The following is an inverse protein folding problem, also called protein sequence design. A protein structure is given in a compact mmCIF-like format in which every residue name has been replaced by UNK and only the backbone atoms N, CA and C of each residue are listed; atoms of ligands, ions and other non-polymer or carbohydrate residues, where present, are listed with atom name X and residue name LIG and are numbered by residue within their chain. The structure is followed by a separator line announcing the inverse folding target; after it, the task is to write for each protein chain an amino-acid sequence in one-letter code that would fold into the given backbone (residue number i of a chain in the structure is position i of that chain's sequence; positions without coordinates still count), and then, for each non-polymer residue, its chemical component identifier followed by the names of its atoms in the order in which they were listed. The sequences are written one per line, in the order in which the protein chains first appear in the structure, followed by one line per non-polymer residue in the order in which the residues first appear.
data_IF_914920178872
#
_entry.id   IF_914920178872
#
_cell.length_a   1.000
_cell.length_b   1.000
_cell.length_c   1.000
_cell.angle_alpha   90.00
_cell.angle_beta   90.00
_cell.angle_gamma   90.00
#
_symmetry.space_group_name_H-M   'P 1'
#
loop_
_entity.id
_entity.type
_entity.pdbx_description
1 polymer ?
#
# COMPACT_ATOMS: atom_id res chain seq x y z
N UNK A 1 -13.03 -19.74 -14.95
CA UNK A 1 -13.32 -18.28 -14.61
C UNK A 1 -13.00 -17.49 -15.84
N UNK A 2 -14.19 -17.03 -16.09
CA UNK A 2 -14.38 -16.16 -17.78
C UNK A 2 -14.19 -14.77 -17.47
N UNK A 3 -13.43 -13.88 -18.19
CA UNK A 3 -13.22 -12.40 -17.65
C UNK A 3 -14.29 -11.76 -17.34
N UNK A 4 -15.80 -11.56 -17.75
CA UNK A 4 -16.49 -11.50 -17.42
C UNK A 4 -17.26 -11.55 -15.64
N UNK A 5 -16.90 -12.59 -15.87
CA UNK A 5 -17.08 -13.56 -14.50
C UNK A 5 -16.50 -13.12 -13.50
N UNK A 6 -15.47 -12.78 -13.57
CA UNK A 6 -14.21 -12.32 -12.88
C UNK A 6 -14.55 -11.00 -12.47
N UNK A 7 -14.99 -9.87 -12.97
CA UNK A 7 -14.79 -8.81 -13.70
C UNK A 7 -16.08 -8.02 -12.10
N UNK A 8 -17.34 -9.06 -12.35
CA UNK A 8 -18.58 -9.22 -12.03
C UNK A 8 -18.57 -9.62 -10.68
N UNK A 9 -17.86 -10.19 -10.22
CA UNK A 9 -17.65 -10.70 -9.25
C UNK A 9 -16.72 -10.20 -7.95
N UNK A 10 -15.92 -9.07 -8.98
CA UNK A 10 -15.09 -8.05 -8.19
C UNK A 10 -15.77 -7.06 -8.03
N UNK A 11 -16.73 -6.61 -8.65
CA UNK A 11 -17.56 -5.40 -8.62
C UNK A 11 -18.75 -5.67 -7.45
N UNK A 12 -19.18 -7.05 -7.68
CA UNK A 12 -20.19 -7.34 -6.67
C UNK A 12 -19.62 -7.41 -5.18
N UNK A 13 -18.16 -7.41 -4.95
CA UNK A 13 -17.37 -7.70 -3.85
C UNK A 13 -17.42 -5.81 -3.56
N UNK A 14 -16.98 -4.99 -4.22
CA UNK A 14 -16.93 -3.11 -3.90
C UNK A 14 -17.86 -2.84 -3.64
N UNK A 15 -18.92 -3.16 -3.54
CA UNK A 15 -20.48 -2.57 -3.59
C UNK A 15 -20.69 -2.76 -2.22
N UNK A 16 -19.46 -3.94 -1.34
CA UNK A 16 -20.28 -4.37 0.34
C UNK A 16 -19.36 -3.08 0.99
N UNK A 17 -20.08 -2.35 1.45
CA UNK A 17 -19.77 -0.77 2.42
C UNK A 17 -19.61 -1.44 3.64
N UNK A 18 -19.52 -2.74 4.02
CA UNK A 18 -19.10 -3.09 5.71
C UNK A 18 -17.62 -3.47 5.67
N UNK A 19 -17.46 -3.88 4.44
CA UNK A 19 -15.85 -4.48 4.03
C UNK A 19 -15.19 -3.30 3.26
N UNK A 20 -15.32 -2.47 2.61
CA UNK A 20 -14.76 -1.54 1.51
C UNK A 20 -15.53 -0.18 1.69
N UNK A 21 -14.56 1.35 1.85
CA UNK A 21 -15.05 2.03 1.80
C UNK A 21 -14.44 2.97 0.21
N UNK A 22 -15.33 3.69 0.07
CA UNK A 22 -15.14 4.38 -1.22
C UNK A 22 -14.11 6.00 -0.96
N UNK A 23 -12.90 5.96 -0.81
CA UNK A 23 -12.09 6.80 -0.84
C UNK A 23 -12.12 7.99 -1.73
N UNK A 24 -12.80 9.55 -1.13
CA UNK A 24 -13.27 10.79 -1.75
C UNK A 24 -11.85 11.18 -2.53
N UNK A 25 -10.63 11.01 -1.92
CA UNK A 25 -9.47 11.77 -2.16
C UNK A 25 -8.33 11.12 -1.75
N UNK A 26 -7.10 10.99 -2.66
CA UNK A 26 -5.88 9.90 -2.59
C UNK A 26 -5.28 10.54 -1.22
N UNK A 27 -5.11 10.08 0.11
CA UNK A 27 -5.00 10.27 1.86
C UNK A 27 -3.29 10.07 1.39
N UNK A 28 -2.82 9.78 0.36
CA UNK A 28 -1.31 9.43 0.00
C UNK A 28 -0.31 10.89 0.46
N UNK A 29 -0.89 11.96 0.07
CA UNK A 29 -0.07 13.06 0.49
C UNK A 29 -0.09 13.15 2.09
N UNK A 30 -1.74 13.27 2.92
CA UNK A 30 -1.48 13.55 4.39
C UNK A 30 -0.64 12.14 4.90
N UNK A 31 -0.72 11.21 4.40
CA UNK A 31 -0.40 10.05 5.17
C UNK A 31 1.55 10.45 5.14
N UNK A 32 1.91 10.74 3.78
CA UNK A 32 3.18 11.60 3.57
C UNK A 32 4.01 12.72 4.84
N UNK A 33 2.99 13.65 4.78
CA UNK A 33 2.88 14.66 5.97
C UNK A 33 3.28 14.31 7.57
N UNK A 34 2.29 13.19 7.50
CA UNK A 34 2.11 12.66 8.92
C UNK A 34 2.81 12.08 9.36
N UNK A 35 3.69 11.45 8.69
CA UNK A 35 4.79 10.65 8.53
C UNK A 35 6.45 11.41 9.03
N UNK A 36 6.14 12.70 8.29
CA UNK A 36 7.29 13.47 7.95
C UNK A 36 7.60 14.42 9.68
N UNK A 37 6.21 14.71 9.81
CA UNK A 37 5.83 15.68 11.45
C UNK A 37 6.24 14.53 12.36
N UNK A 38 5.97 13.18 12.75
CA UNK A 38 6.39 12.43 13.47
C UNK A 38 7.90 11.66 13.72
N UNK A 39 8.85 11.92 12.25
CA UNK A 39 9.68 11.33 12.24
C UNK A 39 10.47 12.55 12.81
N UNK A 40 10.63 13.68 12.35
CA UNK A 40 11.00 15.30 12.40
C UNK A 40 10.60 15.16 14.16
N UNK A 41 9.60 15.07 15.01
CA UNK A 41 9.55 15.01 16.07
C UNK A 41 10.47 14.13 16.71
N UNK A 42 10.62 12.90 16.01
CA UNK A 42 11.84 11.96 16.59
C UNK A 42 13.14 12.06 16.83
N UNK A 43 13.52 12.79 15.80
CA UNK A 43 15.17 13.56 15.02
C UNK A 43 14.72 14.54 16.30
N UNK A 44 14.18 15.47 16.72
CA UNK A 44 13.92 16.80 17.59
C UNK A 44 14.58 15.80 18.83
N UNK A 45 14.02 14.91 19.43
CA UNK A 45 14.19 14.38 20.72
C UNK A 45 15.59 13.57 20.45
N UNK A 46 16.41 13.13 19.41
CA UNK A 46 17.83 12.48 19.17
C UNK A 46 17.45 11.07 19.22
N UNK A 47 15.80 10.76 19.57
CA UNK A 47 15.52 9.07 19.11
C UNK A 47 15.74 8.34 17.49
N UNK A 48 16.11 9.18 17.05
CA UNK A 48 16.70 8.46 15.36
C UNK A 48 17.56 9.29 15.07
N UNK A 49 18.29 8.53 13.91
CA UNK A 49 19.21 9.64 13.20
C UNK A 49 19.15 10.02 12.12
N UNK A 50 19.84 11.32 11.39
CA UNK A 50 19.45 11.95 10.31
C UNK A 50 19.28 11.00 8.90
N UNK A 51 20.50 10.10 9.05
CA UNK A 51 20.11 8.85 8.06
C UNK A 51 18.60 8.09 8.39
N UNK A 52 18.20 7.47 9.29
CA UNK A 52 16.77 6.80 10.06
C UNK A 52 15.94 7.83 9.33
N UNK A 53 15.74 9.53 9.91
CA UNK A 53 14.73 10.55 9.05
C UNK A 53 14.66 9.95 7.35
N UNK A 54 15.82 10.36 7.14
CA UNK A 54 15.72 10.15 5.26
C UNK A 54 15.16 8.78 4.74
N UNK A 55 15.57 7.47 5.49
CA UNK A 55 14.96 6.44 5.41
C UNK A 55 13.53 6.71 5.41
N UNK A 56 13.14 6.83 6.63
CA UNK A 56 11.61 7.49 6.98
C UNK A 56 10.76 7.79 5.78
N UNK A 57 11.12 8.95 5.21
CA UNK A 57 10.68 10.02 4.70
C UNK A 57 10.75 10.13 3.00
N UNK A 58 11.65 9.20 2.46
CA UNK A 58 11.98 9.11 1.46
C UNK A 58 10.91 7.79 0.75
N UNK A 59 9.74 7.88 0.42
CA UNK A 59 8.46 7.44 0.26
C UNK A 59 8.50 8.00 -1.79
N UNK A 60 9.69 8.10 -1.99
CA UNK A 60 9.93 7.95 -3.68
C UNK A 60 9.54 6.63 -4.08
N UNK A 61 10.32 5.42 -3.47
CA UNK A 61 9.15 4.14 -3.86
C UNK A 61 8.04 3.27 -3.25
N UNK A 62 6.87 4.16 -3.45
CA UNK A 62 5.68 3.76 -2.79
C UNK A 62 5.90 2.11 -3.64
N UNK A 63 5.16 1.34 -2.89
CA UNK A 63 4.63 0.14 -3.88
C UNK A 63 3.43 0.43 -4.36
N UNK A 64 3.57 -0.01 -5.71
CA UNK A 64 2.98 0.59 -6.87
C UNK A 64 1.84 -0.69 -6.86
N UNK A 65 0.68 -0.76 -7.05
CA UNK A 65 -0.09 -1.56 -7.24
C UNK A 65 0.27 -2.35 -8.61
N UNK A 66 0.52 -3.40 -8.87
CA UNK A 66 0.58 -3.94 -10.16
C UNK A 66 -0.16 -5.00 -11.01
N UNK A 67 -0.94 -5.51 -10.22
CA UNK A 67 -2.21 -6.54 -10.40
C UNK A 67 -3.28 -6.09 -10.27
N UNK A 68 -4.24 -6.28 -10.67
CA UNK A 68 -5.66 -6.74 -10.14
C UNK A 68 -5.91 -7.34 -9.19
N UNK A 69 -6.58 -6.71 -7.92
CA UNK A 69 -6.92 -7.58 -6.54
C UNK A 69 -7.76 -8.93 -6.75
N UNK A 70 -6.55 -10.21 -6.27
CA UNK A 70 -7.01 -11.30 -6.24
C UNK A 70 -7.89 -12.08 -5.21
N UNK A 71 -9.33 -12.16 -5.79
CA UNK A 71 -10.62 -13.16 -5.81
C UNK A 71 -9.92 -14.01 -5.25
N UNK A 72 -10.06 -14.22 -3.51
CA UNK A 72 -9.72 -15.18 -2.68
C UNK A 72 -11.41 -16.88 -2.43
N UNK A 73 -11.34 -17.15 -0.95
CA UNK A 73 -12.61 -17.49 -1.26
C UNK A 73 -14.03 -17.08 -0.18
N UNK A 74 -14.56 -17.57 -0.41
CA UNK A 74 -16.06 -16.39 -0.71
C UNK A 74 -16.12 -15.57 0.27
N UNK A 75 -15.73 -15.95 2.04
CA UNK A 75 -15.60 -14.88 3.01
C UNK A 75 -14.58 -13.98 3.50
N UNK A 76 -13.30 -14.34 2.43
CA UNK A 76 -11.97 -13.56 2.83
C UNK A 76 -11.72 -12.37 1.85
N UNK A 77 -11.42 -10.81 2.33
CA UNK A 77 -11.25 -9.99 1.50
C UNK A 77 -10.32 -9.75 0.35
N UNK A 78 -10.48 -9.66 -0.70
CA UNK A 78 -9.68 -9.12 -1.78
C UNK A 78 -8.31 -8.51 -0.95
N UNK A 79 -7.35 -9.56 -1.95
CA UNK A 79 -5.86 -8.94 -1.33
C UNK A 79 -4.91 -8.39 -2.87
N UNK A 80 -5.10 -7.13 -2.36
CA UNK A 80 -3.65 -6.10 -3.20
C UNK A 80 -2.69 -6.92 -3.58
N UNK A 81 -1.96 -6.62 -4.96
CA UNK A 81 -0.77 -7.29 -5.51
C UNK A 81 -0.03 -5.71 -5.25
N UNK A 82 1.14 -6.13 -4.35
CA UNK A 82 2.23 -5.19 -4.56
C UNK A 82 3.43 -5.42 -4.79
N UNK A 83 3.94 -4.60 -5.27
CA UNK A 83 5.64 -4.84 -5.06
C UNK A 83 5.92 -3.45 -4.25
N UNK A 84 7.02 -4.32 -3.51
CA UNK A 84 8.10 -2.98 -2.32
C UNK A 84 9.06 -3.38 -2.57
N UNK A 85 10.05 -2.64 -2.24
CA UNK A 85 11.47 -2.84 -2.16
C UNK A 85 12.17 -3.95 -1.74
N UNK A 86 11.67 -4.63 -0.61
CA UNK A 86 12.14 -5.83 0.23
C UNK A 86 10.75 -6.58 0.12
N UNK A 87 10.40 -7.04 -0.77
CA UNK A 87 9.43 -7.94 -0.89
C UNK A 87 10.17 -8.94 -2.01
N UNK A 88 10.53 -10.39 -1.61
CA UNK A 88 11.54 -11.61 -2.29
C UNK A 88 10.95 -11.41 -3.59
N UNK A 89 9.69 -11.33 -4.49
CA UNK A 89 9.52 -11.07 -5.53
C UNK A 89 9.47 -10.15 -6.44
N UNK A 90 10.15 -9.13 -5.75
CA UNK A 90 10.57 -7.30 -6.34
C UNK A 90 11.82 -8.01 -7.08
N UNK A 91 11.60 -7.57 -8.79
CA UNK A 91 12.90 -7.40 -9.26
C UNK A 91 14.13 -6.26 -8.93
N UNK A 92 13.72 -5.31 -7.76
CA UNK A 92 14.39 -4.62 -7.29
C UNK A 92 15.16 -5.23 -6.13
N UNK A 93 14.41 -6.31 -5.42
CA UNK A 93 15.20 -7.15 -4.38
C UNK A 93 15.92 -8.37 -5.04
N UNK A 94 16.43 -8.35 -5.87
CA UNK A 94 17.14 -9.39 -6.81
C UNK A 94 18.37 -9.02 -6.94
N UNK A 95 18.96 -7.65 -6.57
CA UNK A 95 19.99 -7.13 -6.53
C UNK A 95 20.97 -6.59 -5.61
N UNK A 96 20.27 -7.38 -4.72
CA UNK A 96 21.56 -6.97 -3.57
C UNK A 96 21.70 -8.36 -2.92
#
# INVERSE_FOLDING_TARGET
MDKIDYCDKIEGKLIDKTVYEQIKKDPTEYIKKTIKIKADKLLKQKKITLAKLNELTSIDELPKIRRQPKLHKTNIPMRILTCSKDTIKSPVSQFR
#
